data_IF_307818774857
#
_entry.id   IF_307818774857
#
_cell.length_a   1.000
_cell.length_b   1.000
_cell.length_c   1.000
_cell.angle_alpha   90.00
_cell.angle_beta   90.00
_cell.angle_gamma   90.00
#
_symmetry.space_group_name_H-M   'P 1'
#
loop_
_entity.id
_entity.type
_entity.pdbx_description
1 polymer ?
#
# COMPACT_ATOMS: atom_id res chain seq x y z
N UNK A 1 24.35 25.11 45.21
CA UNK A 1 24.57 23.45 44.64
C UNK A 1 24.63 23.96 43.11
N UNK A 2 25.52 23.17 42.68
CA UNK A 2 25.69 22.96 40.87
C UNK A 2 24.38 22.05 40.34
N UNK A 3 23.56 22.41 39.87
CA UNK A 3 22.57 21.30 39.22
C UNK A 3 23.22 20.72 38.32
N UNK A 4 22.43 19.87 37.82
CA UNK A 4 23.19 18.52 36.73
C UNK A 4 22.42 19.04 35.67
N UNK A 5 22.76 19.58 34.75
CA UNK A 5 22.49 19.63 32.81
C UNK A 5 22.07 18.22 32.74
N UNK A 6 20.88 18.26 32.05
CA UNK A 6 20.58 17.02 31.71
C UNK A 6 20.61 17.06 30.66
N UNK A 7 21.38 16.34 30.03
CA UNK A 7 22.32 16.63 28.31
C UNK A 7 20.94 15.29 27.94
N UNK A 8 19.80 14.83 27.75
CA UNK A 8 19.00 13.71 27.26
C UNK A 8 18.00 14.10 26.03
N UNK A 9 17.91 15.23 24.99
CA UNK A 9 17.18 15.36 24.17
C UNK A 9 17.24 14.14 22.81
N UNK A 10 18.10 13.44 23.07
CA UNK A 10 18.95 12.34 21.84
C UNK A 10 17.99 11.22 21.73
N UNK A 11 17.26 10.68 22.49
CA UNK A 11 16.21 9.51 22.08
C UNK A 11 15.03 9.85 21.78
N UNK A 12 14.24 11.18 21.21
CA UNK A 12 13.20 11.38 20.86
C UNK A 12 13.47 11.84 19.42
N UNK A 13 14.15 12.28 18.70
CA UNK A 13 14.51 12.96 17.56
C UNK A 13 14.90 11.89 16.60
N UNK A 14 15.94 10.58 17.38
CA UNK A 14 15.37 9.53 16.06
C UNK A 14 14.44 8.77 16.02
N UNK A 15 13.67 8.50 17.41
CA UNK A 15 12.26 7.82 17.62
C UNK A 15 11.29 8.49 15.48
N UNK A 16 11.69 9.90 16.02
CA UNK A 16 10.66 10.79 14.70
C UNK A 16 10.80 9.94 13.33
N UNK A 17 12.59 10.21 13.04
CA UNK A 17 12.66 9.53 11.73
C UNK A 17 12.55 8.23 11.46
N UNK A 18 12.59 7.15 12.64
CA UNK A 18 12.41 6.03 12.39
C UNK A 18 10.67 5.48 11.55
N UNK A 19 9.96 6.66 12.72
CA UNK A 19 8.90 6.35 12.45
C UNK A 19 7.86 6.82 11.00
N UNK A 20 8.43 8.31 11.15
CA UNK A 20 8.11 8.79 9.48
C UNK A 20 8.43 7.89 8.24
N UNK A 21 9.59 7.17 8.39
CA UNK A 21 10.12 6.19 7.36
C UNK A 21 9.58 4.89 7.29
N UNK A 22 8.79 4.37 8.79
CA UNK A 22 7.81 3.52 8.89
C UNK A 22 6.82 3.67 8.28
N UNK A 23 5.56 4.39 8.30
CA UNK A 23 4.58 5.05 8.03
C UNK A 23 4.25 5.29 6.54
N UNK A 24 6.04 5.81 5.70
CA UNK A 24 6.26 5.75 4.64
C UNK A 24 6.43 4.21 3.64
N UNK A 25 7.10 3.18 4.80
CA UNK A 25 7.60 1.89 4.55
C UNK A 25 6.60 1.01 3.49
N UNK A 26 5.74 1.45 4.04
CA UNK A 26 4.13 0.76 3.52
C UNK A 26 4.36 -0.02 2.10
N UNK A 27 4.11 -0.89 1.63
CA UNK A 27 5.40 -1.61 0.41
C UNK A 27 4.64 -0.77 -0.72
N UNK A 28 3.41 0.12 -0.43
CA UNK A 28 2.68 0.55 -2.03
C UNK A 28 3.76 2.23 -2.14
N UNK A 29 3.58 2.70 -0.47
CA UNK A 29 4.23 4.02 -0.79
C UNK A 29 5.29 3.81 -0.55
N UNK A 30 6.67 3.43 -0.60
CA UNK A 30 7.81 2.80 -0.56
C UNK A 30 8.28 2.71 -1.83
N UNK A 31 8.01 2.01 -3.22
CA UNK A 31 7.66 1.53 -3.83
C UNK A 31 7.34 2.95 -5.14
N UNK A 32 6.67 3.90 -4.10
CA UNK A 32 6.04 5.22 -4.96
C UNK A 32 5.39 4.16 -5.69
N UNK A 33 4.13 3.56 -5.49
CA UNK A 33 3.40 3.14 -6.67
C UNK A 33 2.23 3.22 -6.77
N UNK A 34 1.54 4.33 -5.56
CA UNK A 34 0.52 5.52 -5.36
C UNK A 34 1.46 7.07 -5.67
N UNK A 35 0.40 8.03 -5.79
CA UNK A 35 1.04 9.51 -5.43
C UNK A 35 0.86 10.18 -4.41
N UNK A 36 1.85 10.41 -3.70
CA UNK A 36 1.77 11.46 -2.59
C UNK A 36 1.23 12.61 -2.49
N UNK A 37 0.51 13.04 -1.89
CA UNK A 37 0.00 14.36 -1.74
C UNK A 37 0.29 14.74 -0.16
N UNK A 38 1.39 15.48 0.14
CA UNK A 38 1.54 15.71 1.52
C UNK A 38 0.78 17.35 1.72
N UNK A 39 0.59 17.58 3.04
CA UNK A 39 -0.08 18.69 3.55
C UNK A 39 -1.26 19.21 3.43
N UNK A 40 -2.23 17.93 3.67
CA UNK A 40 -3.60 18.21 3.54
C UNK A 40 -4.22 17.86 5.24
N UNK A 41 -4.58 19.14 5.59
CA UNK A 41 -5.06 19.61 6.50
C UNK A 41 -6.72 19.33 6.77
N UNK A 42 -7.33 19.30 5.91
CA UNK A 42 -8.78 19.15 6.28
C UNK A 42 -9.38 18.76 4.48
N UNK A 43 -9.39 19.17 3.69
CA UNK A 43 -9.69 18.57 2.44
C UNK A 43 -9.21 19.30 0.91
N UNK A 44 -8.61 19.14 0.16
CA UNK A 44 -8.07 19.50 -1.04
C UNK A 44 -8.95 18.75 -2.06
N UNK A 45 -9.55 19.46 -3.35
CA UNK A 45 -10.05 19.02 -4.47
C UNK A 45 -9.53 18.75 -5.34
N UNK A 46 -9.30 17.47 -5.79
CA UNK A 46 -8.30 16.70 -7.19
C UNK A 46 -9.18 17.31 -8.30
N UNK A 47 -8.37 17.66 -9.26
CA UNK A 47 -9.23 18.06 -10.39
C UNK A 47 -8.13 17.66 -11.74
N UNK A 48 -8.71 16.65 -11.92
CA UNK A 48 -8.09 16.21 -13.42
C UNK A 48 -9.08 16.66 -14.47
N UNK A 49 -7.89 16.87 -15.11
CA UNK A 49 -8.34 17.73 -16.61
C UNK A 49 -8.52 16.70 -17.67
N UNK A 50 -9.48 16.33 -18.22
CA UNK A 50 -9.43 15.65 -19.51
C UNK A 50 -9.56 16.24 -20.64
N UNK A 51 -8.84 16.18 -21.82
CA UNK A 51 -9.29 17.08 -23.05
C UNK A 51 -9.46 15.81 -23.98
N UNK A 52 -10.22 16.10 -25.08
CA UNK A 52 -10.60 15.09 -25.88
C UNK A 52 -10.38 15.89 -27.50
N UNK A 53 -10.65 15.30 -28.70
CA UNK A 53 -10.97 15.98 -29.91
C UNK A 53 -10.10 17.02 -30.25
N UNK A 54 -9.41 17.78 -29.86
CA UNK A 54 -8.48 18.99 -30.00
C UNK A 54 -8.30 19.38 -31.54
N UNK A 55 -8.33 17.85 -32.52
CA UNK A 55 -7.91 18.35 -33.79
C UNK A 55 -9.20 18.05 -34.57
N UNK A 56 -9.31 19.04 -35.30
CA UNK A 56 -10.61 18.91 -36.16
C UNK A 56 -9.98 19.70 -37.92
N UNK A 57 -10.90 18.93 -38.90
CA UNK A 57 -10.21 19.42 -40.43
C UNK A 57 -9.86 21.01 -40.13
N UNK A 58 -8.79 21.16 -41.23
CA UNK A 58 -9.03 22.31 -41.54
C UNK A 58 -9.83 23.22 -41.74
N UNK A 59 -10.39 24.77 -41.37
CA UNK A 59 -11.16 25.51 -41.77
C UNK A 59 -11.29 26.82 -41.69
N UNK A 60 -11.85 27.91 -42.39
CA UNK A 60 -11.34 29.49 -42.54
C UNK A 60 -12.25 30.36 -41.27
N UNK A 61 -12.77 29.15 -40.20
CA UNK A 61 -13.73 29.85 -39.32
C UNK A 61 -12.78 29.32 -38.28
N UNK A 62 -13.19 29.87 -36.97
CA UNK A 62 -12.70 29.28 -35.73
C UNK A 62 -13.64 28.61 -34.89
N UNK A 63 -13.40 26.96 -35.45
CA UNK A 63 -14.29 25.98 -34.88
C UNK A 63 -13.86 25.76 -33.58
N UNK A 64 -14.88 26.22 -32.48
CA UNK A 64 -14.39 25.15 -31.09
C UNK A 64 -14.17 23.75 -31.43
N UNK A 65 -12.91 22.92 -31.56
CA UNK A 65 -12.76 21.83 -31.14
C UNK A 65 -12.80 21.21 -29.88
N UNK A 66 -13.40 19.96 -29.33
CA UNK A 66 -12.58 19.36 -28.19
C UNK A 66 -13.33 19.70 -27.18
N UNK A 67 -13.75 19.02 -26.46
CA UNK A 67 -14.12 18.93 -24.91
C UNK A 67 -13.07 18.80 -23.88
N UNK A 68 -13.58 20.13 -22.97
CA UNK A 68 -12.69 20.22 -21.51
C UNK A 68 -13.16 19.35 -20.48
N UNK A 69 -13.09 18.15 -20.00
CA UNK A 69 -13.95 17.94 -19.13
C UNK A 69 -13.24 18.25 -17.67
N UNK A 70 -13.74 18.55 -16.64
CA UNK A 70 -13.02 18.68 -15.63
C UNK A 70 -14.04 17.49 -14.24
N UNK A 71 -13.26 16.84 -14.11
CA UNK A 71 -13.35 16.05 -12.60
C UNK A 71 -13.50 16.74 -11.47
N UNK A 72 -14.27 16.59 -10.33
CA UNK A 72 -13.36 17.07 -9.56
C UNK A 72 -13.62 16.26 -8.51
N UNK A 73 -12.78 15.92 -7.50
CA UNK A 73 -12.86 14.49 -6.12
C UNK A 73 -12.58 14.97 -4.80
N UNK A 74 -12.94 14.75 -3.77
CA UNK A 74 -12.01 15.09 -2.52
C UNK A 74 -11.93 14.20 -1.77
N UNK A 75 -10.16 14.71 -1.61
CA UNK A 75 -9.34 13.95 -0.52
C UNK A 75 -9.30 14.68 0.64
N UNK A 76 -10.05 13.90 1.57
CA UNK A 76 -10.33 14.55 3.23
C UNK A 76 -9.45 13.19 4.16
N UNK A 77 -8.07 13.23 3.94
CA UNK A 77 -7.70 12.95 5.42
C UNK A 77 -8.22 12.47 6.70
N UNK A 78 -8.12 11.49 7.71
CA UNK A 78 -8.80 11.33 8.77
C UNK A 78 -8.02 11.46 9.48
N UNK A 79 -8.11 11.56 10.66
CA UNK A 79 -6.94 11.55 12.12
C UNK A 79 -7.04 10.73 12.79
N UNK A 80 -5.88 9.87 12.92
CA UNK A 80 -5.55 8.52 13.81
C UNK A 80 -4.36 9.05 14.71
N UNK A 81 -5.01 7.96 15.80
CA UNK A 81 -3.85 8.14 16.82
C UNK A 81 -3.52 6.74 17.36
N UNK A 82 -2.66 6.08 17.83
CA UNK A 82 -2.00 5.50 18.51
C UNK A 82 -1.86 5.02 20.30
N UNK A 83 -2.65 4.69 21.13
CA UNK A 83 -2.06 5.13 22.12
C UNK A 83 -2.33 3.66 22.94
N UNK A 84 -0.77 3.44 22.70
CA UNK A 84 -0.63 2.09 23.70
C UNK A 84 -0.01 2.26 24.91
N UNK A 85 -0.36 1.77 26.03
CA UNK A 85 0.00 1.23 27.66
C UNK A 85 0.86 0.19 27.23
N UNK A 86 1.87 -0.37 28.00
CA UNK A 86 2.53 -1.26 28.55
C UNK A 86 3.11 -1.15 29.57
N UNK A 87 2.97 -2.13 30.43
CA UNK A 87 3.62 -2.55 31.78
C UNK A 87 5.01 -3.09 32.08
N UNK A 88 5.85 -2.73 32.42
CA UNK A 88 6.90 -2.65 32.36
C UNK A 88 7.38 -4.20 33.12
N UNK A 89 6.71 -4.48 34.34
CA UNK A 89 6.96 -5.80 34.79
C UNK A 89 7.33 -7.03 34.05
N UNK A 90 6.28 -7.47 32.94
CA UNK A 90 6.67 -8.93 32.06
C UNK A 90 7.96 -8.60 31.08
N UNK A 91 8.58 -7.44 31.10
CA UNK A 91 9.60 -7.25 30.39
C UNK A 91 10.64 -6.98 30.61
N UNK A 92 11.18 -6.91 32.43
CA UNK A 92 11.84 -6.77 33.74
C UNK A 92 12.70 -8.56 33.74
N UNK A 93 12.24 -9.36 33.67
CA UNK A 93 12.53 -10.73 33.42
C UNK A 93 13.51 -10.81 32.08
N UNK A 94 12.86 -10.60 30.89
CA UNK A 94 13.64 -11.29 29.87
C UNK A 94 14.57 -10.12 29.35
N UNK A 95 14.48 -8.94 29.21
CA UNK A 95 15.74 -8.14 29.26
C UNK A 95 16.83 -7.93 29.68
N UNK A 96 16.71 -8.77 31.21
CA UNK A 96 17.96 -8.58 32.02
C UNK A 96 18.01 -7.71 33.30
N UNK A 97 17.85 -8.20 34.12
CA UNK A 97 17.84 -7.15 35.90
C UNK A 97 19.35 -6.42 35.51
N UNK A 98 20.24 -6.71 34.92
CA UNK A 98 21.58 -6.42 35.06
C UNK A 98 21.60 -5.12 34.35
N UNK A 99 20.85 -5.00 32.67
CA UNK A 99 20.73 -3.38 31.98
C UNK A 99 19.64 -2.32 32.60
N UNK A 100 18.98 -2.56 33.76
CA UNK A 100 17.65 -2.19 33.92
C UNK A 100 18.08 -1.23 35.10
N UNK A 101 18.77 -1.44 35.68
CA UNK A 101 19.75 -1.15 37.17
C UNK A 101 18.86 -1.73 38.34
N UNK A 102 19.53 -1.81 38.85
CA UNK A 102 19.08 -2.86 40.24
C UNK A 102 18.29 -1.96 41.56
N UNK A 103 17.57 -0.95 40.76
CA UNK A 103 16.61 0.12 41.95
C UNK A 103 15.08 -0.14 41.54
N UNK A 104 14.54 0.22 42.42
CA UNK A 104 13.01 0.47 42.07
C UNK A 104 12.11 1.19 41.01
N UNK A 105 13.53 2.63 40.71
CA UNK A 105 13.48 3.18 39.52
C UNK A 105 13.97 2.93 38.16
N UNK A 106 13.64 2.01 37.85
CA UNK A 106 14.32 0.96 36.50
C UNK A 106 13.83 2.03 35.19
N UNK A 107 14.73 2.38 34.65
CA UNK A 107 15.19 3.65 33.14
C UNK A 107 14.86 2.00 32.03
N UNK A 108 14.44 2.40 31.38
CA UNK A 108 13.80 1.68 30.26
C UNK A 108 14.95 1.93 29.19
N UNK A 109 16.02 0.64 29.01
CA UNK A 109 17.01 0.37 27.92
C UNK A 109 16.92 1.09 26.43
N UNK A 110 18.12 2.13 26.01
CA UNK A 110 17.44 2.66 24.70
C UNK A 110 17.44 1.65 23.89
N UNK A 111 18.30 0.29 23.75
CA UNK A 111 18.09 -0.69 22.69
C UNK A 111 16.49 -1.24 23.01
N UNK A 112 15.73 -1.40 23.98
CA UNK A 112 14.79 -2.01 24.47
C UNK A 112 13.14 -0.90 23.88
N UNK A 113 13.58 0.59 24.07
CA UNK A 113 12.99 1.45 23.95
C UNK A 113 12.77 1.99 22.20
N UNK A 114 14.20 1.71 21.24
CA UNK A 114 14.02 1.94 20.09
C UNK A 114 13.66 0.08 19.24
N UNK A 115 13.59 -0.97 20.15
CA UNK A 115 13.07 -2.04 19.78
C UNK A 115 11.40 -1.95 19.06
N UNK A 116 10.89 -1.32 20.54
CA UNK A 116 9.63 -1.19 20.60
C UNK A 116 8.92 -0.14 19.81
N UNK A 117 9.45 1.29 19.42
CA UNK A 117 9.06 1.83 18.62
C UNK A 117 9.21 1.19 16.99
N UNK A 118 10.05 0.25 17.30
CA UNK A 118 10.41 -0.19 15.84
C UNK A 118 8.88 -1.13 15.05
N UNK A 119 9.00 -1.81 16.40
CA UNK A 119 7.86 -2.57 15.88
C UNK A 119 6.55 -2.06 16.28
N UNK A 120 5.92 -1.13 16.81
CA UNK A 120 4.76 -0.21 16.52
C UNK A 120 4.96 0.48 15.48
N UNK A 121 5.85 1.16 14.78
CA UNK A 121 6.17 1.91 13.12
C UNK A 121 5.68 0.52 12.58
N UNK A 122 6.27 -0.73 12.65
CA UNK A 122 5.96 -2.09 11.04
C UNK A 122 4.71 -1.97 11.46
N UNK A 123 3.97 -2.53 12.94
CA UNK A 123 2.34 -2.66 12.35
C UNK A 123 1.79 -1.71 12.16
N UNK A 124 1.59 -0.10 12.40
CA UNK A 124 1.07 0.57 11.73
C UNK A 124 1.08 1.03 10.35
N UNK A 125 2.25 0.55 9.87
CA UNK A 125 2.48 0.60 8.34
C UNK A 125 2.17 -0.49 7.68
N UNK A 126 1.91 -1.34 8.18
CA UNK A 126 1.02 -3.16 7.84
C UNK A 126 -0.24 -2.25 8.06
N UNK A 127 -1.15 -1.79 8.91
CA UNK A 127 -2.33 -1.24 9.15
C UNK A 127 -2.48 -0.46 8.01
N UNK A 128 -1.67 0.67 7.74
CA UNK A 128 -1.80 1.44 6.70
C UNK A 128 -1.38 1.10 5.68
N UNK A 129 -0.78 0.55 5.02
CA UNK A 129 -1.38 -0.68 4.01
C UNK A 129 -2.39 -1.25 3.57
N UNK A 130 -3.19 -2.21 4.51
CA UNK A 130 -4.12 -2.62 4.75
C UNK A 130 -5.61 -2.05 4.02
N UNK A 131 -4.89 -0.67 5.56
CA UNK A 131 -6.51 0.43 4.94
C UNK A 131 -6.15 0.77 3.43
N UNK A 132 -5.27 1.21 3.06
CA UNK A 132 -5.18 2.03 1.50
C UNK A 132 -5.96 1.02 0.58
N UNK A 133 -6.10 -0.32 0.99
CA UNK A 133 -6.55 -1.18 -0.43
C UNK A 133 -8.06 -1.56 -0.06
N UNK A 134 -8.27 -2.06 1.43
CA UNK A 134 -9.60 -2.93 2.07
C UNK A 134 -10.02 -2.06 2.35
N UNK A 135 -9.66 -0.80 3.12
CA UNK A 135 -10.43 0.19 4.35
C UNK A 135 -11.80 0.41 4.32
N UNK A 136 -12.41 0.61 4.72
CA UNK A 136 -14.18 0.17 4.82
C UNK A 136 -14.61 1.46 4.55
N UNK A 137 -15.48 1.75 3.63
CA UNK A 137 -16.30 3.09 3.32
C UNK A 137 -17.14 3.46 4.73
N UNK A 138 -16.80 4.90 4.51
CA UNK A 138 -17.29 5.70 5.80
C UNK A 138 -17.16 5.65 7.61
N UNK A 139 -15.72 5.10 7.20
CA UNK A 139 -15.20 4.56 8.43
C UNK A 139 -15.68 4.02 9.68
N UNK A 140 -16.48 2.81 9.08
CA UNK A 140 -17.69 1.96 9.59
C UNK A 140 -16.71 1.42 10.96
N UNK A 141 -15.64 1.50 10.31
CA UNK A 141 -14.54 0.55 11.82
C UNK A 141 -13.67 1.68 12.53
N UNK A 142 -13.46 1.57 13.58
CA UNK A 142 -12.63 2.85 14.13
C UNK A 142 -10.94 2.19 13.71
N UNK A 143 -10.43 3.51 13.28
CA UNK A 143 -8.98 3.19 12.66
C UNK A 143 -8.96 3.24 11.48
N UNK A 144 -9.74 2.69 10.83
CA UNK A 144 -9.86 3.02 9.29
C UNK A 144 -10.08 4.46 8.54
N UNK A 145 -9.71 4.42 7.36
CA UNK A 145 -10.06 5.55 6.13
C UNK A 145 -10.50 4.24 5.17
N UNK A 146 -10.98 5.06 4.33
CA UNK A 146 -11.60 4.41 2.73
C UNK A 146 -10.89 4.06 2.13
N UNK A 147 -10.51 2.68 1.95
CA UNK A 147 -9.81 1.81 0.62
C UNK A 147 -10.21 2.25 -0.59
N UNK A 148 -9.10 1.98 -1.72
CA UNK A 148 -9.03 2.15 -3.00
C UNK A 148 -10.48 0.92 -3.80
N UNK A 149 -9.98 -0.17 -3.21
CA UNK A 149 -11.38 -0.78 -3.44
C UNK A 149 -12.56 -1.09 -2.91
N UNK A 150 -12.77 -0.27 -2.26
CA UNK A 150 -14.14 0.03 -1.55
C UNK A 150 -14.83 1.05 -2.03
N UNK A 151 -13.93 2.06 -2.43
CA UNK A 151 -14.22 3.53 -3.15
C UNK A 151 -14.08 3.02 -4.63
N UNK A 152 -13.43 2.22 -5.42
CA UNK A 152 -14.32 1.73 -6.16
C UNK A 152 -15.21 0.79 -6.67
N UNK A 153 -15.26 0.14 -5.71
CA UNK A 153 -16.49 -1.11 -5.66
C UNK A 153 -18.28 -0.15 -5.79
N UNK A 154 -17.53 1.21 -5.08
CA UNK A 154 -19.02 2.13 -5.05
C UNK A 154 -19.46 2.93 -5.87
N UNK A 155 -18.16 3.31 -7.06
CA UNK A 155 -18.69 4.21 -7.97
C UNK A 155 -18.78 3.43 -9.16
N UNK A 156 -19.95 3.72 -10.02
CA UNK A 156 -20.49 2.98 -11.55
C UNK A 156 -19.72 3.73 -12.73
N UNK A 157 -18.70 4.78 -12.72
CA UNK A 157 -17.92 4.66 -13.77
C UNK A 157 -16.75 3.75 -13.54
N UNK A 158 -16.20 2.99 -12.75
CA UNK A 158 -15.14 1.91 -12.78
C UNK A 158 -15.57 1.25 -13.78
N UNK A 159 -14.46 0.29 -14.21
CA UNK A 159 -14.86 -0.82 -15.15
C UNK A 159 -14.56 -2.24 -13.88
N UNK A 160 -16.21 -2.91 -14.05
CA UNK A 160 -15.79 -4.27 -13.26
C UNK A 160 -15.65 -5.29 -13.84
N UNK A 161 -14.78 -5.88 -13.44
CA UNK A 161 -14.72 -7.23 -13.92
C UNK A 161 -14.88 -8.61 -13.11
N UNK A 162 -15.54 -9.11 -13.16
CA UNK A 162 -15.97 -10.01 -12.14
C UNK A 162 -14.89 -11.27 -11.77
N UNK A 163 -14.18 -11.33 -10.82
CA UNK A 163 -13.59 -12.99 -10.51
C UNK A 163 -14.21 -14.30 -10.57
N UNK A 164 -13.73 -14.35 -10.85
CA UNK A 164 -13.56 -16.04 -11.04
C UNK A 164 -14.23 -16.91 -9.98
N UNK A 165 -15.36 -17.59 -9.73
CA UNK A 165 -15.94 -18.47 -8.85
C UNK A 165 -15.09 -19.44 -8.77
N UNK A 166 -14.89 -19.71 -7.23
CA UNK A 166 -13.51 -20.61 -6.51
C UNK A 166 -12.02 -20.04 -6.09
N UNK A 167 -11.90 -18.54 -6.69
CA UNK A 167 -10.62 -18.28 -6.73
C UNK A 167 -9.27 -18.21 -7.66
N UNK A 168 -8.21 -17.51 -7.71
CA UNK A 168 -7.61 -17.57 -8.32
C UNK A 168 -6.51 -18.61 -9.04
N UNK A 169 -6.11 -19.73 -9.24
CA UNK A 169 -5.08 -20.40 -9.04
C UNK A 169 -3.97 -20.37 -10.32
N UNK A 170 -2.62 -20.88 -10.38
CA UNK A 170 -2.25 -21.24 -11.41
C UNK A 170 -2.56 -21.66 -12.76
N UNK A 171 -3.71 -22.35 -12.97
CA UNK A 171 -4.39 -23.05 -13.82
C UNK A 171 -5.21 -21.75 -14.97
N UNK A 172 -5.92 -20.41 -14.01
CA UNK A 172 -6.42 -19.88 -14.51
C UNK A 172 -6.19 -17.92 -14.82
N UNK A 173 -5.06 -17.62 -13.72
CA UNK A 173 -4.43 -16.62 -13.57
C UNK A 173 -4.19 -15.90 -14.96
N UNK A 174 -3.63 -16.65 -15.67
CA UNK A 174 -3.20 -16.04 -17.59
C UNK A 174 -4.24 -15.52 -18.26
N UNK A 175 -5.51 -16.26 -17.69
CA UNK A 175 -6.88 -16.24 -18.88
C UNK A 175 -7.43 -14.91 -17.52
N UNK A 176 -7.27 -14.74 -16.27
CA UNK A 176 -7.96 -13.46 -15.33
C UNK A 176 -7.57 -12.40 -15.43
N UNK A 177 -5.84 -12.51 -15.43
CA UNK A 177 -5.03 -11.08 -15.79
C UNK A 177 -5.69 -10.68 -17.50
N UNK A 178 -5.65 -11.46 -17.81
CA UNK A 178 -6.15 -11.08 -19.56
C UNK A 178 -7.16 -10.34 -19.33
N UNK A 179 -8.43 -10.85 -18.81
CA UNK A 179 -9.38 -9.95 -18.72
C UNK A 179 -9.36 -9.08 -18.22
N UNK A 180 -8.39 -8.88 -17.60
CA UNK A 180 -8.29 -7.33 -16.45
C UNK A 180 -7.47 -6.40 -18.03
N UNK A 181 -6.55 -7.16 -18.37
CA UNK A 181 -5.68 -6.39 -19.60
C UNK A 181 -6.89 -5.78 -20.96
N UNK A 182 -7.47 -7.05 -20.91
CA UNK A 182 -8.37 -6.17 -22.05
C UNK A 182 -9.57 -5.33 -21.80
N UNK A 183 -9.68 -5.36 -20.42
CA UNK A 183 -10.99 -4.23 -20.02
C UNK A 183 -10.00 -2.90 -19.88
N UNK A 184 -8.95 -2.45 -20.23
CA UNK A 184 -8.00 -1.58 -19.87
C UNK A 184 -8.48 -0.88 -21.25
N UNK A 185 -8.95 0.87 -20.96
CA UNK A 185 -9.23 1.61 -22.36
C UNK A 185 -7.84 1.80 -23.03
N UNK A 186 -7.88 1.64 -24.32
CA UNK A 186 -6.93 1.34 -25.17
C UNK A 186 -6.08 3.05 -25.62
N UNK A 187 -6.36 3.66 -24.85
CA UNK A 187 -6.03 5.41 -24.93
C UNK A 187 -5.05 4.89 -23.43
N UNK A 188 -5.00 3.88 -22.61
CA UNK A 188 -4.08 4.04 -21.62
C UNK A 188 -3.50 2.90 -21.56
N UNK A 189 -3.35 1.83 -21.97
CA UNK A 189 -2.75 0.40 -22.48
C UNK A 189 -0.88 0.75 -22.57
N UNK A 190 -0.58 1.75 -23.22
CA UNK A 190 0.45 2.22 -23.41
C UNK A 190 1.52 3.21 -22.73
N UNK A 191 0.95 3.45 -21.28
CA UNK A 191 1.12 4.93 -20.62
C UNK A 191 2.32 3.80 -19.84
N UNK A 192 3.37 4.49 -19.89
CA UNK A 192 4.14 3.97 -18.67
C UNK A 192 4.14 4.36 -17.14
N UNK A 193 2.84 4.57 -16.74
CA UNK A 193 2.42 5.18 -15.54
C UNK A 193 0.93 4.35 -15.36
N UNK A 194 1.20 2.95 -16.21
CA UNK A 194 -0.09 1.75 -15.50
C UNK A 194 0.27 1.04 -15.08
N UNK A 195 0.12 0.53 -13.95
CA UNK A 195 0.10 -0.50 -13.09
C UNK A 195 -0.70 -1.44 -12.81
N UNK A 196 -0.78 -2.74 -13.07
CA UNK A 196 -2.20 -3.71 -12.54
C UNK A 196 -1.63 -3.97 -10.71
N UNK A 197 -2.53 -3.49 -9.85
CA UNK A 197 -2.12 -4.10 -8.75
C UNK A 197 -2.74 -5.09 -8.06
N UNK A 198 -2.24 -6.30 -7.92
CA UNK A 198 -2.48 -7.63 -7.80
C UNK A 198 -2.47 -8.07 -5.92
N UNK A 199 -3.35 -8.61 -5.94
CA UNK A 199 -2.90 -9.67 -4.12
C UNK A 199 -2.11 -10.40 -4.25
N UNK A 200 -1.85 -10.67 -2.84
CA UNK A 200 -0.29 -11.49 -3.24
C UNK A 200 -0.98 -13.24 -3.53
N UNK A 201 -1.77 -13.29 -3.26
CA UNK A 201 -2.11 -15.05 -3.68
C UNK A 201 -2.13 -14.68 -5.56
N UNK A 202 -3.02 -13.28 -6.40
CA UNK A 202 -2.88 -13.90 -7.68
C UNK A 202 -1.70 -13.96 -7.95
N UNK A 203 -0.38 -13.00 -7.71
CA UNK A 203 0.98 -12.66 -7.73
C UNK A 203 1.67 -14.06 -7.81
N UNK A 204 1.31 -15.32 -6.20
CA UNK A 204 2.12 -16.36 -6.44
C UNK A 204 1.69 -17.64 -7.21
N UNK A 205 0.22 -17.41 -7.61
CA UNK A 205 -0.56 -18.21 -8.75
C UNK A 205 0.46 -17.50 -9.87
N UNK A 206 0.67 -16.55 -10.59
CA UNK A 206 1.17 -16.15 -11.82
C UNK A 206 2.48 -17.14 -11.99
N UNK A 207 3.67 -16.61 -10.71
CA UNK A 207 5.00 -16.98 -10.96
C UNK A 207 4.25 -18.15 -11.06
N UNK A 208 3.88 -18.85 -10.06
CA UNK A 208 3.72 -20.87 -10.64
C UNK A 208 3.68 -20.93 -12.15
N UNK A 209 2.85 -20.05 -12.45
CA UNK A 209 1.87 -20.35 -14.13
C UNK A 209 3.27 -19.94 -14.91
N UNK A 210 3.88 -19.09 -14.90
CA UNK A 210 5.17 -18.95 -15.92
C UNK A 210 6.10 -19.91 -15.22
N UNK A 211 6.27 -20.77 -14.36
CA UNK A 211 7.24 -22.05 -14.20
C UNK A 211 6.53 -23.02 -15.01
N UNK A 212 5.71 -22.82 -15.60
CA UNK A 212 5.99 -23.58 -16.69
C UNK A 212 5.15 -25.47 -16.30
N UNK A 213 5.18 -25.55 -14.71
CA UNK A 213 4.37 -26.79 -14.31
C UNK A 213 3.18 -27.60 -14.85
N UNK A 214 3.00 -27.78 -16.35
CA UNK A 214 2.12 -28.57 -16.91
C UNK A 214 2.31 -30.24 -16.87
N UNK A 215 2.07 -30.48 -15.57
CA UNK A 215 1.82 -32.37 -15.71
C UNK A 215 1.45 -32.92 -17.54
N UNK A 216 3.13 -33.79 -17.90
CA UNK A 216 2.94 -34.19 -18.84
C UNK A 216 1.67 -35.82 -17.99
N UNK A 217 0.51 -35.61 -18.44
CA UNK A 217 -0.20 -36.24 -18.68
C UNK A 217 0.51 -37.12 -20.25
N UNK A 218 1.08 -38.39 -19.74
CA UNK A 218 1.23 -39.37 -20.83
C UNK A 218 -0.47 -40.19 -21.57
N UNK A 219 -0.89 -39.57 -22.40
CA UNK A 219 -2.19 -40.73 -22.95
C UNK A 219 -1.35 -41.41 -23.60
N UNK A 220 -0.89 -42.68 -23.59
CA UNK A 220 0.05 -43.80 -24.81
C UNK A 220 -0.81 -43.62 -25.94
N UNK A 221 -0.51 -43.53 -27.08
CA UNK A 221 -0.72 -43.49 -28.27
C UNK A 221 -0.64 -42.22 -28.98
N UNK A 222 0.81 -42.32 -29.57
CA UNK A 222 0.69 -41.12 -30.93
C UNK A 222 0.40 -39.96 -30.64
N UNK A 223 1.88 -39.34 -30.63
CA UNK A 223 2.48 -37.83 -30.67
C UNK A 223 2.46 -37.14 -29.34
N UNK A 224 3.89 -36.71 -29.13
CA UNK A 224 3.99 -35.90 -28.04
C UNK A 224 3.28 -34.26 -28.38
N UNK A 225 2.05 -34.21 -27.51
CA UNK A 225 1.39 -33.29 -27.54
C UNK A 225 0.94 -32.53 -26.50
N UNK A 226 1.88 -33.33 -25.89
CA UNK A 226 2.48 -32.00 -24.27
C UNK A 226 2.50 -30.35 -24.87
N UNK A 227 1.63 -29.70 -24.88
CA UNK A 227 1.85 -28.34 -24.71
C UNK A 227 2.79 -27.89 -24.04
N UNK A 228 4.42 -28.25 -24.69
CA UNK A 228 5.22 -27.45 -23.23
C UNK A 228 4.92 -26.43 -23.19
N UNK A 229 4.58 -25.75 -21.93
CA UNK A 229 3.79 -24.42 -21.38
C UNK A 229 5.26 -23.78 -21.40
N UNK A 230 5.05 -22.36 -22.29
CA UNK A 230 6.13 -21.71 -22.50
C UNK A 230 7.17 -21.60 -20.95
N UNK A 231 8.33 -22.24 -21.44
CA UNK A 231 9.60 -21.65 -20.72
C UNK A 231 9.89 -19.76 -20.61
N UNK A 232 9.21 -19.70 -19.04
CA UNK A 232 9.65 -18.16 -19.10
C UNK A 232 10.44 -17.59 -19.36
N UNK A 233 11.23 -16.64 -18.77
CA UNK A 233 12.06 -15.59 -19.21
C UNK A 233 13.45 -16.51 -19.27
N UNK A 234 13.98 -16.81 -20.51
CA UNK A 234 15.15 -17.80 -20.78
C UNK A 234 15.38 -18.82 -20.34
N UNK A 235 13.94 -19.61 -19.88
CA UNK A 235 13.60 -20.84 -19.06
C UNK A 235 14.18 -21.13 -18.13
N UNK A 236 14.26 -20.14 -17.31
CA UNK A 236 14.68 -20.19 -15.90
C UNK A 236 13.35 -20.59 -15.22
N UNK A 237 11.98 -20.80 -15.67
CA UNK A 237 10.90 -21.38 -14.89
C UNK A 237 10.44 -20.33 -13.48
N UNK A 238 10.18 -20.78 -12.31
CA UNK A 238 9.50 -19.80 -11.15
C UNK A 238 11.26 -19.44 -10.55
N UNK A 239 12.16 -19.85 -11.48
CA UNK A 239 13.89 -19.34 -10.10
C UNK A 239 13.60 -18.05 -11.03
N UNK A 240 13.08 -17.39 -11.63
CA UNK A 240 13.75 -16.44 -12.30
C UNK A 240 12.74 -15.21 -11.56
N UNK A 241 11.92 -15.27 -10.64
CA UNK A 241 11.01 -14.35 -9.56
C UNK A 241 12.59 -14.24 -8.70
N UNK A 242 13.40 -13.65 -8.11
CA UNK A 242 14.46 -14.04 -7.29
C UNK A 242 14.48 -12.52 -6.89
N UNK A 243 13.26 -11.93 -6.28
CA UNK A 243 12.53 -11.22 -4.99
C UNK A 243 12.93 -9.52 -5.45
N UNK A 244 13.53 -8.79 -6.66
CA UNK A 244 12.71 -7.46 -7.29
C UNK A 244 12.87 -7.45 -8.71
N UNK A 245 12.45 -8.31 -9.52
CA UNK A 245 12.01 -8.27 -10.64
C UNK A 245 10.43 -7.82 -11.18
N UNK A 246 10.20 -6.90 -11.64
CA UNK A 246 8.99 -6.44 -11.70
C UNK A 246 8.24 -7.50 -12.84
N UNK A 247 7.16 -8.10 -12.15
CA UNK A 247 6.05 -8.76 -13.01
C UNK A 247 5.95 -7.96 -14.31
N UNK A 248 5.42 -8.55 -15.43
CA UNK A 248 4.61 -7.61 -16.53
C UNK A 248 3.40 -9.41 -17.17
N UNK A 249 2.56 -9.01 -17.55
CA UNK A 249 1.69 -9.39 -18.28
C UNK A 249 1.19 -8.80 -19.75
N UNK A 250 1.85 -8.87 -20.85
CA UNK A 250 1.44 -8.35 -22.37
C UNK A 250 1.67 -6.68 -22.64
N UNK A 251 2.94 -6.69 -21.53
CA UNK A 251 3.47 -4.81 -21.72
C UNK A 251 3.01 -3.99 -20.95
N UNK A 252 1.80 -4.63 -19.55
CA UNK A 252 1.53 -3.90 -18.77
C UNK A 252 2.56 -4.40 -17.13
N UNK A 253 2.93 -3.75 -16.50
CA UNK A 253 3.53 -3.68 -14.96
C UNK A 253 2.80 -4.40 -14.17
N UNK A 254 3.06 -5.44 -13.68
CA UNK A 254 2.59 -5.71 -12.30
C UNK A 254 3.11 -5.68 -10.99
N UNK A 255 2.12 -5.00 -10.22
CA UNK A 255 2.44 -4.06 -8.98
C UNK A 255 1.76 -5.36 -7.64
N UNK A 256 2.99 -6.14 -6.91
CA UNK A 256 2.08 -6.97 -5.45
C UNK A 256 1.66 -6.12 -4.68
N UNK A 257 0.61 -5.62 -3.98
CA UNK A 257 0.00 -4.92 -3.00
C UNK A 257 -0.34 -5.84 -1.63
N UNK A 258 0.32 -6.05 -0.72
CA UNK A 258 0.14 -6.57 0.26
C UNK A 258 -1.11 -6.31 1.07
N UNK A 259 -2.06 -5.37 1.09
CA UNK A 259 -2.90 -4.56 1.87
C UNK A 259 -3.91 -5.45 0.85
N UNK A 260 -4.38 -5.74 -0.02
CA UNK A 260 -4.73 -6.41 -1.35
C UNK A 260 -5.68 -7.69 -0.84
N UNK A 261 -7.34 -7.81 -0.73
CA UNK A 261 -7.65 -9.21 -0.22
C UNK A 261 -7.53 -9.87 -1.69
N UNK A 262 -7.59 -11.40 -1.02
CA UNK A 262 -7.46 -12.61 -1.73
C UNK A 262 -7.89 -12.19 -3.06
N UNK A 263 -7.73 -12.82 -4.69
CA UNK A 263 -8.71 -12.83 -5.68
C UNK A 263 -8.78 -11.38 -5.97
N UNK A 264 -8.52 -10.64 -5.43
CA UNK A 264 -8.83 -9.06 -6.15
C UNK A 264 -7.44 -8.46 -6.65
N UNK A 265 -7.72 -7.63 -7.97
CA UNK A 265 -6.96 -7.04 -8.28
C UNK A 265 -7.29 -5.53 -8.74
N UNK A 266 -6.81 -4.62 -8.86
CA UNK A 266 -6.90 -3.47 -9.60
C UNK A 266 -5.60 -2.73 -10.81
N UNK A 267 -6.37 -2.45 -11.80
CA UNK A 267 -5.59 -1.71 -12.59
C UNK A 267 -5.59 0.05 -12.85
N UNK A 268 -4.75 0.38 -12.56
CA UNK A 268 -5.03 2.20 -12.17
C UNK A 268 -3.50 2.68 -12.92
N UNK A 269 -3.81 3.99 -13.15
CA UNK A 269 -2.53 5.08 -13.68
C UNK A 269 -2.10 4.98 -12.08
N UNK A 270 -1.04 5.09 -11.86
CA UNK A 270 -0.36 5.57 -10.66
C UNK A 270 -0.87 6.87 -10.30
N UNK A 271 -0.36 7.84 -11.39
CA UNK A 271 -0.98 9.49 -11.36
C UNK A 271 -2.45 9.48 -11.08
N UNK A 272 -3.24 8.70 -10.85
CA UNK A 272 -5.02 8.58 -10.44
C UNK A 272 -4.85 7.99 -9.39
N UNK A 273 -3.89 7.62 -8.73
CA UNK A 273 -4.45 6.72 -7.21
C UNK A 273 -3.59 8.22 -6.07
N UNK A 274 -4.24 8.37 -5.21
CA UNK A 274 -3.52 9.76 -4.65
C UNK A 274 -3.60 9.18 -2.82
N UNK A 275 -2.46 9.31 -2.24
CA UNK A 275 -2.78 9.01 -0.87
C UNK A 275 -2.45 10.26 -0.30
N UNK A 276 -3.36 11.06 0.25
CA UNK A 276 -3.28 12.30 1.09
C UNK A 276 -2.55 12.61 2.72
N UNK A 277 -1.75 13.09 3.33
CA UNK A 277 -1.43 13.18 4.26
C UNK A 277 -1.36 14.39 4.78
N UNK A 278 -1.86 14.94 6.12
CA UNK A 278 -1.85 16.24 6.62
C UNK A 278 -0.54 17.13 6.79
N UNK A 279 0.23 16.31 7.54
CA UNK A 279 1.85 17.51 7.50
C UNK A 279 3.15 16.56 7.37
N UNK A 280 3.99 16.71 6.86
CA UNK A 280 5.34 16.41 6.54
C UNK A 280 5.77 16.17 8.35
N UNK A 281 5.27 17.05 8.97
CA UNK A 281 5.99 17.12 10.32
C UNK A 281 4.97 16.53 11.46
N UNK A 282 3.96 16.10 11.09
CA UNK A 282 3.03 15.03 12.05
C UNK A 282 3.82 13.38 12.19
N UNK A 283 4.59 13.41 11.43
CA UNK A 283 5.15 12.07 11.69
C UNK A 283 6.24 12.73 12.79
N UNK A 284 6.73 13.55 13.42
CA UNK A 284 7.52 13.96 14.59
C UNK A 284 6.81 13.85 15.64
N UNK A 285 5.67 13.45 15.69
CA UNK A 285 4.96 13.74 17.55
C UNK A 285 4.84 11.62 17.62
N UNK A 286 5.55 11.10 17.80
CA UNK A 286 6.42 10.10 18.32
C UNK A 286 6.89 10.32 19.47
N UNK A 287 5.86 10.02 20.68
CA UNK A 287 7.07 10.04 21.87
C UNK A 287 6.73 8.48 22.63
N UNK A 288 7.66 7.93 23.55
CA UNK A 288 7.68 7.10 24.14
C UNK A 288 7.51 7.67 25.59
N UNK A 289 6.54 7.94 26.32
CA UNK A 289 6.42 8.48 27.83
C UNK A 289 6.84 6.92 28.78
N UNK A 290 7.63 7.44 29.67
CA UNK A 290 7.90 6.83 30.90
C UNK A 290 6.76 7.36 32.24
N UNK A 291 5.86 6.64 32.44
CA UNK A 291 4.35 6.99 33.86
C UNK A 291 5.36 6.78 35.25
N UNK A 292 6.38 6.66 35.27
CA UNK A 292 7.25 5.91 36.58
C UNK A 292 7.50 7.67 36.93
N UNK A 293 8.04 8.79 36.08
CA UNK A 293 8.67 9.78 36.46
C UNK A 293 7.31 11.20 37.26
N UNK A 294 6.04 10.48 36.05
CA UNK A 294 5.14 11.08 36.65
C UNK A 294 4.11 10.61 37.05
N UNK A 295 3.43 9.62 37.38
CA UNK A 295 2.79 8.97 38.11
C UNK A 295 2.67 8.12 39.05
N UNK A 296 4.01 7.34 38.94
CA UNK A 296 5.24 6.34 39.93
C UNK A 296 4.31 4.71 39.71
N UNK A 297 3.41 4.83 38.31
CA UNK A 297 3.23 3.41 37.50
C UNK A 297 4.75 3.11 36.73
N UNK A 298 4.74 1.79 36.91
CA UNK A 298 5.34 0.92 36.40
C UNK A 298 4.88 0.86 34.83
N UNK A 299 4.34 1.68 34.12
CA UNK A 299 3.55 1.89 32.81
C UNK A 299 4.80 2.66 31.36
N UNK A 300 4.80 2.06 30.13
CA UNK A 300 5.47 2.90 29.29
C UNK A 300 4.30 2.90 28.45
N UNK A 301 4.12 4.40 28.07
CA UNK A 301 3.15 4.80 26.87
C UNK A 301 3.47 5.15 25.56
N UNK A 302 3.12 4.62 24.68
CA UNK A 302 3.37 5.30 23.44
C UNK A 302 2.55 5.79 22.50
N UNK A 303 2.93 7.31 22.34
CA UNK A 303 1.35 7.68 21.60
C UNK A 303 2.07 8.42 20.09
N UNK A 304 1.62 8.29 19.11
CA UNK A 304 1.28 8.27 17.59
C UNK A 304 0.57 8.68 17.38
N UNK A 305 0.60 10.13 16.71
CA UNK A 305 -0.92 10.85 16.05
C UNK A 305 -0.45 11.01 14.44
N UNK A 306 -1.13 10.53 13.36
CA UNK A 306 -0.98 10.64 11.84
C UNK A 306 -2.19 11.10 10.95
N UNK A 307 -2.38 11.43 10.02
CA UNK A 307 -3.26 11.88 8.96
C UNK A 307 -2.95 11.11 8.06
N UNK A 308 -4.23 10.06 7.48
CA UNK A 308 -4.08 9.38 6.01
C UNK A 308 -5.06 9.37 5.78
N UNK A 309 -5.43 9.12 4.32
CA UNK A 309 -6.72 9.48 4.07
C UNK A 309 -6.44 8.75 1.63
N UNK A 310 -6.87 8.08 1.15
CA UNK A 310 -6.73 7.86 -0.46
C UNK A 310 -7.84 7.93 -0.92
N UNK A 311 -7.91 8.36 -1.83
CA UNK A 311 -8.79 9.07 -3.07
C UNK A 311 -7.90 8.58 -4.77
N UNK A 312 -9.01 7.86 -5.41
CA UNK A 312 -8.64 8.18 -6.85
C UNK A 312 -9.25 9.49 -7.73
N UNK A 313 -8.91 10.26 -8.97
CA UNK A 313 -9.07 11.10 -9.57
C UNK A 313 -10.47 10.82 -10.76
N UNK A 314 -10.21 9.40 -11.68
CA UNK A 314 -11.25 9.31 -12.73
C UNK A 314 -11.09 7.61 -12.55
N UNK A 315 -13.02 7.82 -12.32
CA UNK A 315 -13.56 6.48 -12.47
C UNK A 315 -13.02 5.06 -13.53
N UNK A 316 -13.35 5.83 -14.34
CA UNK A 316 -13.33 5.12 -15.68
C UNK A 316 -11.97 4.64 -16.12
N UNK A 317 -11.04 4.80 -15.51
CA UNK A 317 -9.41 4.67 -16.36
C UNK A 317 -8.92 3.38 -15.00
N UNK A 318 -10.17 3.38 -14.05
CA UNK A 318 -9.41 1.90 -13.19
C UNK A 318 -10.38 0.89 -14.14
N UNK A 319 -10.10 -0.08 -13.61
CA UNK A 319 -10.35 -1.73 -14.08
C UNK A 319 -10.45 -2.20 -12.58
N UNK A 320 -11.44 -2.40 -11.88
CA UNK A 320 -11.50 -3.14 -11.01
C UNK A 320 -11.57 -4.74 -11.16
N UNK A 321 -10.92 -5.80 -10.40
CA UNK A 321 -11.08 -7.09 -10.68
C UNK A 321 -11.57 -7.48 -8.63
N UNK A 322 -12.76 -8.16 -8.81
CA UNK A 322 -13.79 -8.08 -7.43
C UNK A 322 -14.47 -9.49 -7.06
#
# INVERSE_FOLDING_TARGET
MPQPTITTTYAGEFAGKYIAAALLSGNTLSQGAIEIKPNIKFKEVMKKVVTSGLITDDSCDFTSAGSVTLTERIIQPDQFQVNLELCKTPFESDWGAVSMGYSAFDNLPPDFSSFLIAHVAEQVSASTENNIWQGNLGGAVAGEFNGFTTLAAADADVIDVAAVGGGVDSGNVIAELGKIVDAIPSTLYNKDDMFIYVSQNIAKAYVRALGGYAALSNVAGTENVGSVGANGIDGRGTLWYGGGENLSIDGVKIFVANGLPNNYAMAAQRSNLYFGTGLMSDYNLVKLIDMADIDGSKNVRVIMRFTAGVQYGIGSEIVLYS
#
